data_IF_396807086221
#
_entry.id   IF_396807086221
#
_cell.length_a   1.000
_cell.length_b   1.000
_cell.length_c   1.000
_cell.angle_alpha   90.00
_cell.angle_beta   90.00
_cell.angle_gamma   90.00
#
_symmetry.space_group_name_H-M   'P 1'
#
loop_
_entity.id
_entity.type
_entity.pdbx_description
1 polymer ?
#
# COMPACT_ATOMS: atom_id res chain seq x y z
N UNK A 1 -15.87 -9.97 17.73
CA UNK A 1 -15.76 -11.20 16.30
C UNK A 1 -15.00 -11.84 17.13
N UNK A 2 -14.14 -11.98 18.23
CA UNK A 2 -13.84 -13.25 18.68
C UNK A 2 -15.09 -13.79 19.44
N UNK A 3 -15.67 -13.33 20.46
CA UNK A 3 -16.65 -13.69 21.18
C UNK A 3 -17.78 -14.63 20.50
N UNK A 4 -18.22 -13.90 19.10
CA UNK A 4 -18.88 -14.24 18.02
C UNK A 4 -18.48 -15.26 17.38
N UNK A 5 -17.14 -15.70 16.99
CA UNK A 5 -16.76 -16.53 16.28
C UNK A 5 -16.50 -16.25 14.70
N UNK A 6 -16.70 -15.04 14.71
CA UNK A 6 -16.72 -14.51 13.23
C UNK A 6 -15.42 -14.30 12.40
N UNK A 7 -14.72 -15.39 12.14
CA UNK A 7 -13.35 -15.26 11.63
C UNK A 7 -12.94 -14.33 10.53
N UNK A 8 -13.78 -14.03 9.31
CA UNK A 8 -13.69 -12.85 8.37
C UNK A 8 -13.20 -11.57 8.99
N UNK A 9 -14.27 -11.41 9.87
CA UNK A 9 -14.52 -9.99 10.86
C UNK A 9 -13.12 -9.97 11.88
N UNK A 10 -12.33 -11.09 12.52
CA UNK A 10 -11.32 -11.30 13.29
C UNK A 10 -10.18 -10.90 12.54
N UNK A 11 -10.32 -11.42 11.21
CA UNK A 11 -9.00 -11.51 10.03
C UNK A 11 -8.66 -10.15 9.78
N UNK A 12 -9.62 -9.45 8.95
CA UNK A 12 -9.97 -7.80 8.56
C UNK A 12 -9.72 -6.90 10.12
N UNK A 13 -10.23 -7.07 11.02
CA UNK A 13 -9.99 -6.46 12.00
C UNK A 13 -8.30 -6.31 12.39
N UNK A 14 -7.42 -7.55 12.22
CA UNK A 14 -6.30 -7.68 12.68
C UNK A 14 -5.43 -7.06 11.80
N UNK A 15 -5.71 -7.53 10.40
CA UNK A 15 -4.76 -6.67 9.44
C UNK A 15 -5.10 -5.27 9.50
N UNK A 16 -6.18 -4.42 9.97
CA UNK A 16 -5.94 -3.05 10.18
C UNK A 16 -5.49 -2.55 11.22
N UNK A 17 -5.28 -3.56 12.50
CA UNK A 17 -4.53 -3.31 13.71
C UNK A 17 -3.08 -3.33 13.28
N UNK A 18 -2.80 -4.54 12.14
CA UNK A 18 -1.29 -4.60 11.79
C UNK A 18 -0.93 -3.55 10.75
N UNK A 19 -1.84 -2.96 10.12
CA UNK A 19 -1.33 -1.71 8.98
C UNK A 19 -1.56 -0.23 9.85
N UNK A 20 -1.99 -0.17 11.61
CA UNK A 20 -2.04 1.23 12.12
C UNK A 20 -0.69 1.29 12.90
N UNK A 21 0.08 -0.36 13.31
CA UNK A 21 1.00 -0.32 14.13
C UNK A 21 2.38 0.15 13.27
N UNK A 22 2.13 -0.98 11.95
CA UNK A 22 3.15 -0.42 11.04
C UNK A 22 3.25 0.85 10.83
N UNK A 23 2.17 2.28 10.38
CA UNK A 23 2.20 3.43 10.35
C UNK A 23 2.17 4.23 11.21
N UNK A 24 2.25 3.93 12.92
CA UNK A 24 3.07 4.06 13.87
C UNK A 24 4.73 3.82 14.06
N UNK A 25 5.28 2.89 13.10
CA UNK A 25 6.57 2.75 13.32
C UNK A 25 6.76 1.47 14.18
N UNK A 26 5.61 0.81 14.94
CA UNK A 26 5.76 -0.76 15.23
C UNK A 26 6.18 -1.45 14.39
N UNK A 27 7.06 -1.74 13.37
CA UNK A 27 7.00 -2.57 12.61
C UNK A 27 6.76 -3.74 12.92
N UNK A 28 7.54 -4.60 13.99
CA UNK A 28 7.57 -5.87 14.73
C UNK A 28 6.22 -6.94 15.07
N UNK A 29 5.35 -5.76 15.72
CA UNK A 29 4.00 -6.10 16.11
C UNK A 29 2.94 -5.76 14.48
N UNK A 30 3.31 -4.67 14.02
CA UNK A 30 2.42 -4.38 12.86
C UNK A 30 2.63 -5.43 11.66
N UNK A 31 3.70 -6.33 11.47
CA UNK A 31 4.30 -7.65 10.36
C UNK A 31 3.85 -8.41 11.34
N UNK A 32 3.66 -8.83 12.66
CA UNK A 32 2.86 -9.99 13.27
C UNK A 32 1.26 -10.36 13.19
N UNK A 33 0.73 -9.00 13.17
CA UNK A 33 -0.48 -8.97 13.16
C UNK A 33 -0.83 -9.24 11.48
N UNK A 34 -0.34 -8.63 10.66
CA UNK A 34 -0.25 -8.89 8.86
C UNK A 34 -0.18 -9.86 8.64
N UNK A 35 0.66 -10.87 9.22
CA UNK A 35 0.75 -12.55 8.95
C UNK A 35 -0.28 -13.30 9.84
N UNK A 36 -0.50 -12.92 11.18
CA UNK A 36 -1.50 -13.59 11.46
C UNK A 36 -3.07 -13.43 10.93
N UNK A 37 -3.62 -12.27 10.66
CA UNK A 37 -4.62 -12.08 9.59
C UNK A 37 -4.39 -12.93 8.19
N UNK A 38 -3.24 -12.17 7.73
CA UNK A 38 -3.11 -13.32 6.09
C UNK A 38 -3.72 -14.55 6.35
N UNK A 39 -2.90 -15.30 6.94
CA UNK A 39 -2.90 -16.86 7.64
C UNK A 39 -4.55 -17.23 7.75
N UNK A 40 -5.02 -16.32 8.65
CA UNK A 40 -6.30 -16.60 8.91
C UNK A 40 -7.67 -16.32 7.80
N UNK A 41 -7.24 -15.35 6.99
CA UNK A 41 -8.16 -14.99 5.64
C UNK A 41 -7.69 -15.72 4.60
N UNK A 42 -6.46 -16.32 4.76
CA UNK A 42 -6.19 -17.52 3.69
C UNK A 42 -6.75 -18.89 3.86
N UNK A 43 -6.98 -19.22 5.48
CA UNK A 43 -7.76 -20.71 5.73
C UNK A 43 -9.55 -20.29 5.44
N UNK A 44 -10.00 -19.23 5.46
CA UNK A 44 -10.99 -18.90 5.19
C UNK A 44 -11.66 -18.82 3.70
N UNK A 45 -10.39 -18.93 2.84
CA UNK A 45 -10.31 -18.29 1.39
C UNK A 45 -10.83 -17.16 1.08
N UNK A 46 -10.63 -15.99 2.05
CA UNK A 46 -10.52 -14.70 1.46
C UNK A 46 -9.57 -14.03 0.70
N UNK A 47 -9.25 -14.74 -0.61
CA UNK A 47 -8.11 -14.61 -1.13
C UNK A 47 -7.94 -13.05 -1.61
N UNK A 48 -8.68 -11.95 -1.34
CA UNK A 48 -8.69 -10.41 -2.00
C UNK A 48 -7.98 -9.57 -0.38
N UNK A 49 -8.30 -10.40 0.43
CA UNK A 49 -8.24 -10.05 2.02
C UNK A 49 -6.77 -10.52 1.89
N UNK A 50 -6.14 -11.44 1.52
CA UNK A 50 -5.17 -12.12 1.66
C UNK A 50 -3.99 -11.07 1.04
N UNK A 51 -4.34 -10.83 -0.24
CA UNK A 51 -3.29 -9.88 -1.07
C UNK A 51 -3.32 -8.32 -0.58
N UNK A 52 -4.56 -7.82 0.61
CA UNK A 52 -4.44 -6.62 0.87
C UNK A 52 -3.53 -7.01 2.16
N UNK A 53 -3.54 -7.84 3.01
CA UNK A 53 -2.84 -8.03 3.93
C UNK A 53 -1.30 -8.18 3.42
N UNK A 54 -1.09 -9.10 2.36
CA UNK A 54 0.55 -9.40 2.00
C UNK A 54 0.83 -7.72 1.15
N UNK A 55 -0.04 -7.02 0.40
CA UNK A 55 0.58 -5.44 0.69
C UNK A 55 0.53 -5.35 1.19
N UNK A 56 0.35 -4.65 2.36
CA UNK A 56 0.71 -4.12 3.80
C UNK A 56 1.49 -4.41 4.20
N UNK A 57 2.06 -5.90 4.09
CA UNK A 57 3.54 -6.53 4.76
C UNK A 57 4.46 -5.54 3.74
N UNK A 58 4.42 -5.64 2.46
CA UNK A 58 5.37 -4.85 1.85
C UNK A 58 5.46 -3.29 2.05
N UNK A 59 4.14 -2.92 1.89
CA UNK A 59 4.40 -1.60 2.47
C UNK A 59 4.62 -1.35 4.00
N UNK A 60 4.89 -2.00 4.99
CA UNK A 60 6.14 -2.09 6.31
C UNK A 60 7.57 -2.40 5.95
N UNK A 61 7.39 -3.27 4.99
CA UNK A 61 9.28 -3.45 4.56
C UNK A 61 9.85 -1.99 4.11
N UNK A 62 8.78 -1.50 3.23
CA UNK A 62 9.12 0.25 2.50
C UNK A 62 9.55 1.12 3.63
N UNK A 63 8.66 1.05 4.33
CA UNK A 63 8.99 1.97 6.24
C UNK A 63 10.11 1.56 6.35
N UNK A 64 10.44 0.34 6.34
CA UNK A 64 11.37 0.15 7.28
C UNK A 64 13.04 0.43 6.59
N UNK A 65 12.53 1.14 5.05
CA UNK A 65 13.91 1.10 3.84
C UNK A 65 14.76 -0.22 3.26
N UNK A 66 13.51 -1.01 3.20
CA UNK A 66 14.34 -2.33 2.89
C UNK A 66 13.95 -2.72 1.39
N UNK A 67 14.25 -1.66 0.45
CA UNK A 67 13.44 -1.45 -0.66
C UNK A 67 14.11 -2.43 -2.06
N UNK A 68 14.86 -3.40 -1.90
CA UNK A 68 15.36 -4.91 -2.44
C UNK A 68 14.53 -5.69 -1.94
N UNK A 69 14.28 -5.56 -0.97
CA UNK A 69 13.20 -6.50 -0.71
C UNK A 69 11.72 -6.19 -1.06
N UNK A 70 11.39 -4.83 -1.21
CA UNK A 70 9.80 -4.47 -1.50
C UNK A 70 10.04 -5.28 -3.04
N UNK A 71 10.90 -4.80 -3.66
CA UNK A 71 10.85 -4.92 -5.40
C UNK A 71 10.55 -6.21 -5.80
N UNK A 72 11.68 -7.12 -4.93
CA UNK A 72 11.14 -8.60 -5.24
C UNK A 72 9.53 -9.22 -4.66
N UNK A 73 9.27 -8.13 -3.41
CA UNK A 73 7.67 -9.38 -3.21
C UNK A 73 6.75 -8.65 -3.80
N UNK A 74 6.75 -7.27 -4.56
CA UNK A 74 6.16 -6.62 -5.41
C UNK A 74 6.61 -7.94 -7.02
N UNK A 75 7.72 -8.64 -7.20
CA UNK A 75 7.65 -9.08 -8.75
C UNK A 75 6.78 -10.26 -8.01
N UNK A 76 6.61 -11.01 -7.32
CA UNK A 76 5.83 -12.04 -6.81
C UNK A 76 4.39 -11.63 -6.87
N UNK A 77 4.08 -10.56 -5.90
CA UNK A 77 2.59 -9.89 -5.75
C UNK A 77 2.07 -9.54 -6.87
N UNK A 78 2.67 -8.90 -7.59
CA UNK A 78 1.58 -7.96 -8.55
C UNK A 78 0.74 -8.85 -9.89
N UNK A 79 1.42 -10.09 -10.20
CA UNK A 79 0.95 -10.91 -11.17
C UNK A 79 -0.42 -11.39 -10.98
N UNK A 80 -0.56 -11.40 -9.38
CA UNK A 80 -1.59 -12.09 -8.79
C UNK A 80 -2.55 -10.98 -8.54
N UNK A 81 -2.15 -9.79 -8.06
CA UNK A 81 -3.20 -8.85 -7.94
C UNK A 81 -4.10 -8.61 -9.38
N UNK A 82 -3.06 -8.69 -10.37
CA UNK A 82 -3.66 -8.56 -11.69
C UNK A 82 -4.35 -9.55 -12.15
N UNK A 83 -4.31 -11.04 -11.88
CA UNK A 83 -5.24 -11.96 -12.42
C UNK A 83 -6.09 -11.99 -11.48
N UNK A 84 -6.42 -11.77 -9.97
CA UNK A 84 -7.53 -11.78 -9.02
C UNK A 84 -8.67 -10.62 -9.79
N UNK A 85 -8.21 -9.72 -10.88
CA UNK A 85 -8.82 -8.61 -10.97
C UNK A 85 -8.96 -8.01 -10.03
N UNK A 86 -7.86 -7.88 -9.13
CA UNK A 86 -7.67 -6.58 -7.99
C UNK A 86 -8.20 -5.42 -8.31
N UNK A 87 -8.23 -5.05 -7.00
CA UNK A 87 -9.41 -3.51 -7.27
C UNK A 87 -7.76 -2.52 -7.54
N UNK A 88 -8.52 -1.55 -8.53
CA UNK A 88 -7.66 -0.11 -8.74
C UNK A 88 -6.93 0.54 -7.71
N UNK A 89 -7.31 0.31 -6.08
CA UNK A 89 -6.77 0.55 -5.11
C UNK A 89 -5.57 -0.16 -5.21
N UNK A 90 -5.73 -1.35 -5.29
CA UNK A 90 -4.36 -2.25 -5.04
C UNK A 90 -3.37 -2.25 -5.97
N UNK A 91 -3.69 -2.23 -7.29
CA UNK A 91 -2.82 -2.36 -8.78
C UNK A 91 -2.01 -0.75 -8.46
N UNK A 92 -2.98 -0.02 -7.91
CA UNK A 92 -2.41 1.54 -7.78
C UNK A 92 -0.93 1.27 -6.84
N UNK A 93 -1.66 0.96 -5.60
CA UNK A 93 -0.55 0.69 -4.39
C UNK A 93 0.57 -0.20 -4.19
N UNK A 94 0.13 -0.66 -5.48
CA UNK A 94 1.44 -1.56 -5.49
C UNK A 94 2.70 -1.08 -6.44
N UNK A 95 2.21 -0.24 -7.83
CA UNK A 95 2.76 0.67 -8.70
C UNK A 95 4.01 1.58 -7.81
N UNK A 96 2.88 2.37 -6.43
CA UNK A 96 3.24 3.31 -5.87
C UNK A 96 4.38 3.25 -5.02
N UNK A 97 4.31 1.74 -4.23
CA UNK A 97 5.43 1.06 -3.59
C UNK A 97 6.83 0.58 -4.42
N UNK A 98 6.26 0.11 -5.56
CA UNK A 98 7.74 0.01 -6.44
C UNK A 98 8.69 1.11 -7.06
N UNK A 99 7.72 2.21 -6.89
CA UNK A 99 7.93 4.23 -7.20
C UNK A 99 8.89 4.42 -5.59
N UNK A 100 8.23 4.17 -4.90
CA UNK A 100 9.19 4.69 -3.39
C UNK A 100 10.18 3.87 -3.63
N UNK A 101 10.17 2.59 -3.89
CA UNK A 101 11.36 1.60 -3.59
C UNK A 101 12.55 1.81 -4.48
N UNK A 102 12.22 2.63 -5.44
CA UNK A 102 13.07 2.45 -6.66
C UNK A 102 13.60 4.37 -6.29
N UNK A 103 13.11 5.13 -5.83
CA UNK A 103 13.42 6.19 -5.09
C UNK A 103 14.36 6.47 -3.89
N UNK A 104 14.32 5.23 -3.28
CA UNK A 104 14.76 4.88 -1.96
C UNK A 104 16.60 4.53 -2.31
N UNK A 105 16.06 3.08 -3.73
CA UNK A 105 17.46 3.25 -4.40
C UNK A 105 18.26 4.06 -5.44
N UNK A 106 17.85 5.68 -5.37
CA UNK A 106 18.58 6.31 -6.24
C UNK A 106 17.86 6.15 -7.50
N UNK A 107 16.98 5.15 -8.14
CA UNK A 107 16.63 4.98 -9.24
C UNK A 107 15.41 6.08 -9.81
N UNK A 108 15.84 7.07 -10.43
CA UNK A 108 14.93 8.25 -10.63
C UNK A 108 13.71 7.93 -11.55
N UNK A 109 14.51 7.73 -12.90
CA UNK A 109 13.36 7.40 -13.98
C UNK A 109 12.62 6.34 -13.86
N UNK A 110 13.14 4.91 -13.05
CA UNK A 110 12.58 4.16 -12.49
C UNK A 110 11.09 4.51 -12.07
N UNK A 111 11.60 5.07 -10.86
CA UNK A 111 10.40 5.80 -10.12
C UNK A 111 9.58 6.23 -10.94
N UNK A 112 9.46 7.29 -11.40
CA UNK A 112 9.32 8.03 -12.29
C UNK A 112 7.99 7.31 -12.85
N UNK A 113 8.50 5.79 -13.66
CA UNK A 113 7.71 5.18 -14.88
C UNK A 113 6.64 4.40 -13.54
N UNK A 114 6.83 3.75 -12.55
CA UNK A 114 5.93 3.48 -11.80
C UNK A 114 5.09 4.14 -11.46
N UNK A 115 5.39 5.67 -10.87
CA UNK A 115 4.67 6.47 -10.21
C UNK A 115 3.80 6.85 -11.15
N UNK A 116 4.14 7.36 -12.11
CA UNK A 116 2.73 7.20 -13.46
C UNK A 116 2.05 6.59 -13.91
N UNK A 117 2.79 5.22 -13.56
CA UNK A 117 1.51 4.41 -14.18
C UNK A 117 0.60 3.77 -12.79
N UNK A 118 1.07 4.48 -11.74
CA UNK A 118 0.42 4.19 -10.41
C UNK A 118 -0.99 5.23 -10.46
N UNK A 119 -0.25 6.15 -10.46
CA UNK A 119 -1.29 7.64 -11.12
C UNK A 119 -2.23 7.59 -12.47
N UNK A 120 -2.10 6.76 -13.38
CA UNK A 120 -2.86 6.17 -14.29
C UNK A 120 -3.93 5.49 -13.65
N UNK A 121 -3.50 3.91 -13.25
CA UNK A 121 -4.31 2.90 -12.30
C UNK A 121 -5.21 4.14 -11.71
N UNK A 122 -5.20 4.65 -10.58
CA UNK A 122 -5.66 5.64 -9.54
C UNK A 122 -7.20 6.48 -10.20
N UNK A 123 -6.31 7.08 -11.54
CA UNK A 123 -7.70 7.98 -12.19
C UNK A 123 -8.84 7.02 -12.75
N UNK A 124 -7.98 5.95 -13.33
CA UNK A 124 -9.01 4.96 -14.36
C UNK A 124 -10.16 4.57 -12.90
N UNK A 125 -9.73 4.27 -11.81
CA UNK A 125 -10.32 3.70 -10.81
C UNK A 125 -11.17 4.59 -9.87
N UNK A 126 -10.95 6.27 -10.45
CA UNK A 126 -11.52 7.31 -9.67
C UNK A 126 -11.12 7.41 -7.98
N UNK A 127 -10.07 6.62 -7.70
CA UNK A 127 -9.84 6.54 -6.33
C UNK A 127 -8.93 7.70 -6.07
N UNK A 128 -9.68 8.42 -5.23
CA UNK A 128 -8.98 10.10 -5.23
C UNK A 128 -8.21 9.93 -3.85
N UNK A 129 -7.99 8.62 -3.40
CA UNK A 129 -7.11 9.01 -2.15
C UNK A 129 -5.80 8.31 -2.57
N UNK A 130 -5.42 7.09 -3.78
CA UNK A 130 -4.50 6.96 -4.06
C UNK A 130 -3.97 7.76 -5.07
N UNK A 131 -4.73 8.72 -6.39
CA UNK A 131 -4.21 9.81 -6.67
C UNK A 131 -3.36 10.36 -5.83
N UNK A 132 -4.21 11.10 -4.94
CA UNK A 132 -3.58 11.99 -3.48
C UNK A 132 -2.29 11.30 -3.01
N UNK A 133 -2.16 9.90 -3.00
CA UNK A 133 -1.13 9.66 -2.20
C UNK A 133 0.48 9.17 -2.96
N UNK A 134 0.05 9.35 -4.21
CA UNK A 134 0.86 9.17 -5.63
C UNK A 134 1.34 10.21 -6.06
N UNK A 135 0.42 11.77 -6.13
CA UNK A 135 1.29 13.00 -6.06
C UNK A 135 1.92 13.08 -5.13
N UNK A 136 1.87 13.12 -3.67
CA UNK A 136 2.56 13.31 -2.90
C UNK A 136 4.06 12.50 -3.18
N UNK A 137 4.21 11.52 -3.67
CA UNK A 137 5.09 10.82 -3.94
C UNK A 137 5.94 11.29 -5.24
N UNK A 138 4.91 11.51 -6.04
CA UNK A 138 5.79 12.82 -7.36
C UNK A 138 6.44 14.13 -6.69
N UNK A 139 5.57 14.42 -6.00
CA UNK A 139 6.08 16.02 -5.53
C UNK A 139 7.39 15.82 -4.92
N UNK A 140 7.69 14.99 -4.03
CA UNK A 140 9.09 14.53 -3.52
C UNK A 140 9.99 14.41 -4.32
N UNK A 141 9.82 13.88 -5.61
CA UNK A 141 10.57 14.09 -6.77
C UNK A 141 10.25 15.51 -7.92
N UNK A 142 8.73 16.42 -8.06
CA UNK A 142 9.43 17.59 -8.71
C UNK A 142 7.97 18.26 -8.09
N UNK A 143 8.14 19.17 -8.12
CA UNK A 143 7.60 20.38 -7.77
C UNK A 143 6.16 20.54 -8.39
N UNK A 144 5.82 20.16 -9.46
CA UNK A 144 4.67 20.55 -10.20
C UNK A 144 3.07 19.90 -9.78
N UNK A 145 3.50 19.38 -8.69
CA UNK A 145 2.08 18.41 -8.41
C UNK A 145 1.62 18.98 -7.19
N UNK A 146 1.90 20.02 -6.82
CA UNK A 146 1.53 20.37 -5.52
C UNK A 146 0.02 20.78 -5.02
N UNK A 147 -0.47 21.22 -5.97
CA UNK A 147 -2.11 21.89 -6.37
C UNK A 147 -2.90 20.84 -6.05
N UNK A 148 -2.93 20.17 -6.93
CA UNK A 148 -3.79 19.10 -6.87
C UNK A 148 -3.90 18.00 -5.90
N UNK A 149 -2.78 17.59 -5.30
CA UNK A 149 -2.44 16.71 -4.35
C UNK A 149 -3.28 17.53 -2.50
N UNK A 150 -2.92 18.95 -2.80
CA UNK A 150 -3.84 19.39 -2.08
C UNK A 150 -4.92 19.80 -1.52
N UNK A 151 -5.51 19.89 -2.53
CA UNK A 151 -6.87 20.06 -3.01
C UNK A 151 -7.71 18.85 -2.76
N UNK A 152 -7.09 17.45 -2.85
CA UNK A 152 -7.77 16.09 -2.65
C UNK A 152 -7.37 15.61 -1.42
N UNK A 153 -6.29 16.24 -1.01
CA UNK A 153 -5.78 15.70 0.45
C UNK A 153 -7.09 16.80 1.71
N UNK A 154 -7.39 18.16 1.44
CA UNK A 154 -8.33 18.95 2.10
C UNK A 154 -9.65 18.25 1.81
N UNK A 155 -9.78 17.58 0.53
CA UNK A 155 -11.16 17.45 0.66
C UNK A 155 -11.58 16.14 1.12
N UNK A 156 -10.62 15.08 1.05
CA UNK A 156 -10.58 14.38 1.95
C UNK A 156 -10.52 14.18 3.83
N UNK A 157 -10.23 14.83 4.03
CA UNK A 157 -9.67 15.49 5.16
C UNK A 157 -8.13 14.82 6.09
N UNK A 158 -7.47 14.28 5.29
CA UNK A 158 -6.12 13.98 5.33
C UNK A 158 -5.40 14.96 6.08
N UNK A 159 -4.95 15.11 7.08
CA UNK A 159 -4.18 16.04 7.79
C UNK A 159 -2.85 15.68 7.53
N UNK A 160 -2.64 14.57 7.33
CA UNK A 160 -1.29 13.96 7.71
C UNK A 160 -1.00 12.74 6.57
N UNK A 161 0.00 12.34 6.11
CA UNK A 161 0.59 10.97 5.19
C UNK A 161 1.72 10.20 6.38
N UNK A 162 1.82 9.29 6.57
CA UNK A 162 2.86 8.60 6.67
C UNK A 162 4.51 8.75 6.16
N UNK A 163 5.08 9.09 6.63
CA UNK A 163 6.25 9.29 6.45
C UNK A 163 7.09 7.63 5.92
N UNK A 164 7.34 8.03 4.36
CA UNK A 164 8.54 6.58 3.81
C UNK A 164 9.87 7.30 3.81
N UNK A 165 10.87 6.92 4.25
CA UNK A 165 12.21 7.33 4.24
C UNK A 165 12.94 7.14 3.01
#
# INVERSE_FOLDING_TARGET
FRAAGDRWMIGVSTSNLGRALTRAGNFEDGEHYLEEARDLLMEIGADQFVLDAESRLVESLLFQGRSRLVLRKLKELAPRVEMSQGTFELRSMLARLAGYAHLQLGHGAKARGQLDDALAIAREGDDSYQIGLTLEAIERNDAGAQDERTAIFAQLGIVRTPAIP
#
